data_IF_486071125331
#
_entry.id   IF_486071125331
#
_cell.length_a   1.000
_cell.length_b   1.000
_cell.length_c   1.000
_cell.angle_alpha   90.00
_cell.angle_beta   90.00
_cell.angle_gamma   90.00
#
_symmetry.space_group_name_H-M   'P 1'
#
loop_
_entity.id
_entity.type
_entity.pdbx_description
1 polymer ?
#
# COMPACT_ATOMS: atom_id res chain seq x y z
N UNK A 1 -13.51 -12.82 1.18
CA UNK A 1 -12.21 -13.11 0.83
C UNK A 1 -11.64 -13.64 2.47
N UNK A 2 -11.18 -14.53 2.51
CA UNK A 2 -10.79 -15.22 3.80
C UNK A 2 -9.34 -14.06 4.67
N UNK A 3 -9.79 -13.34 5.32
CA UNK A 3 -9.12 -12.30 5.54
C UNK A 3 -8.05 -13.00 6.97
N UNK A 4 -7.91 -13.94 7.11
CA UNK A 4 -7.05 -15.15 8.34
C UNK A 4 -5.72 -15.31 7.36
N UNK A 5 -5.98 -15.89 6.65
CA UNK A 5 -5.12 -16.20 5.27
C UNK A 5 -4.35 -14.94 4.67
N UNK A 6 -4.77 -14.02 4.62
CA UNK A 6 -3.89 -12.57 4.06
C UNK A 6 -3.33 -12.10 5.26
N UNK A 7 -3.53 -12.45 6.62
CA UNK A 7 -2.82 -12.04 7.95
C UNK A 7 -1.83 -13.26 7.98
N UNK A 8 -2.00 -14.38 7.67
CA UNK A 8 -1.04 -15.30 7.95
C UNK A 8 -0.04 -15.28 7.05
N UNK A 9 -0.22 -14.79 5.99
CA UNK A 9 0.58 -15.00 4.92
C UNK A 9 1.51 -13.63 5.04
N UNK A 10 1.07 -12.60 5.61
CA UNK A 10 1.93 -11.25 5.50
C UNK A 10 2.62 -11.32 6.73
N UNK A 11 2.33 -12.30 8.10
CA UNK A 11 3.27 -12.90 9.12
C UNK A 11 4.27 -13.61 8.33
N UNK A 12 4.14 -14.70 8.36
CA UNK A 12 4.76 -15.40 7.90
C UNK A 12 5.88 -14.61 6.56
N UNK A 13 5.45 -14.23 5.38
CA UNK A 13 6.50 -13.11 4.90
C UNK A 13 7.59 -12.08 5.68
N UNK A 14 6.58 -11.69 6.54
CA UNK A 14 7.09 -10.61 7.53
C UNK A 14 8.40 -11.20 8.54
N UNK A 15 7.75 -12.32 8.74
CA UNK A 15 8.55 -13.03 9.86
C UNK A 15 10.07 -14.00 8.64
N UNK A 16 10.07 -14.21 7.59
CA UNK A 16 10.68 -14.86 7.04
C UNK A 16 11.97 -13.97 6.47
N UNK A 17 11.71 -12.89 6.35
CA UNK A 17 12.04 -11.70 6.05
C UNK A 17 12.63 -10.75 7.10
N UNK A 18 12.20 -10.72 8.42
CA UNK A 18 12.30 -9.54 9.46
C UNK A 18 13.19 -8.86 9.43
N UNK A 19 14.39 -9.21 9.76
CA UNK A 19 15.56 -8.21 9.31
C UNK A 19 15.45 -7.70 8.47
N UNK A 20 15.01 -7.87 7.03
CA UNK A 20 15.44 -7.11 6.19
C UNK A 20 14.16 -5.94 5.58
N UNK A 21 12.97 -6.55 5.93
CA UNK A 21 11.74 -5.75 6.19
C UNK A 21 11.97 -4.56 7.24
N UNK A 22 12.28 -4.79 8.16
CA UNK A 22 12.75 -3.81 9.33
C UNK A 22 13.56 -2.97 8.43
N UNK A 23 15.14 -3.15 7.78
CA UNK A 23 15.93 -2.43 7.59
C UNK A 23 15.16 -1.28 6.35
N UNK A 24 14.66 -2.24 5.69
CA UNK A 24 13.46 -1.53 4.73
C UNK A 24 12.77 -0.47 4.57
N UNK A 25 11.91 -0.43 5.60
CA UNK A 25 11.47 0.02 6.61
C UNK A 25 11.92 1.62 6.91
N UNK A 26 12.79 0.84 7.84
CA UNK A 26 13.75 2.25 8.62
C UNK A 26 14.38 2.81 7.71
N UNK A 27 14.95 2.73 6.35
CA UNK A 27 15.88 3.34 5.19
C UNK A 27 14.76 4.31 4.75
N UNK A 28 13.34 3.54 4.26
CA UNK A 28 12.42 4.62 3.94
C UNK A 28 11.90 5.87 5.15
N UNK A 29 11.86 5.30 6.20
CA UNK A 29 10.99 6.67 6.83
C UNK A 29 12.85 7.53 7.00
N UNK A 30 13.52 7.23 7.10
CA UNK A 30 14.89 7.57 7.05
C UNK A 30 15.25 8.82 5.90
N UNK A 31 14.92 8.02 4.74
CA UNK A 31 14.70 8.92 3.68
C UNK A 31 14.05 9.95 3.57
N UNK A 32 12.67 9.75 3.80
CA UNK A 32 11.85 10.34 3.71
C UNK A 32 11.64 11.80 4.86
N UNK A 33 12.55 11.48 6.26
CA UNK A 33 12.27 12.55 7.29
C UNK A 33 13.43 13.50 6.73
N UNK A 34 14.71 12.92 6.02
CA UNK A 34 15.51 13.62 5.95
C UNK A 34 15.54 14.53 4.49
N UNK A 35 14.67 13.90 3.91
CA UNK A 35 14.02 14.95 2.39
C UNK A 35 12.68 15.83 3.04
N UNK A 36 12.51 16.02 3.68
CA UNK A 36 11.78 16.63 4.34
C UNK A 36 9.98 15.73 3.81
N UNK A 37 10.30 14.36 3.35
CA UNK A 37 9.21 13.89 2.63
C UNK A 37 8.95 14.47 1.45
N UNK A 38 9.86 14.68 0.52
CA UNK A 38 9.60 15.17 -0.86
C UNK A 38 9.97 13.78 -1.70
N UNK A 39 11.04 13.03 -0.79
CA UNK A 39 10.66 11.50 -1.48
C UNK A 39 10.20 10.37 -0.79
N UNK A 40 9.63 11.02 0.07
CA UNK A 40 8.57 9.60 0.53
C UNK A 40 7.71 9.09 -0.42
N UNK A 41 7.06 9.68 -1.74
CA UNK A 41 6.16 9.15 -2.34
C UNK A 41 6.62 8.17 -3.36
N UNK A 42 7.72 8.80 -4.02
CA UNK A 42 9.06 7.75 -4.85
C UNK A 42 9.08 6.65 -3.89
N UNK A 43 9.79 6.40 -2.53
CA UNK A 43 10.22 5.43 -2.08
C UNK A 43 9.05 4.78 -1.56
N UNK A 44 8.26 5.01 -1.13
CA UNK A 44 7.02 3.87 -0.98
C UNK A 44 6.52 3.12 -1.95
N UNK A 45 6.61 3.99 -3.82
CA UNK A 45 6.37 3.10 -4.32
C UNK A 45 7.65 2.14 -4.64
N UNK A 46 8.78 2.38 -4.81
CA UNK A 46 10.11 1.48 -4.55
C UNK A 46 9.86 0.38 -2.93
N UNK A 47 9.29 0.48 -2.05
CA UNK A 47 9.24 0.14 -0.94
C UNK A 47 7.90 -1.47 -1.43
N UNK A 48 6.93 -0.50 -1.88
CA UNK A 48 5.76 -1.40 -1.86
C UNK A 48 6.27 -2.38 -3.21
N UNK A 49 6.76 -2.35 -3.96
CA UNK A 49 7.26 -3.29 -4.86
C UNK A 49 8.21 -4.32 -4.78
N UNK A 50 9.26 -4.06 -3.63
CA UNK A 50 10.05 -4.69 -2.90
C UNK A 50 9.52 -5.73 -1.90
N UNK A 51 8.43 -5.04 -1.27
CA UNK A 51 7.42 -6.26 -0.34
C UNK A 51 6.98 -7.20 -0.97
N UNK A 52 6.25 -6.67 -2.55
CA UNK A 52 5.27 -7.08 -3.61
C UNK A 52 6.59 -8.45 -4.47
N UNK A 53 7.52 -8.13 -4.37
CA UNK A 53 8.52 -9.53 -4.53
C UNK A 53 8.58 -10.36 -3.47
N UNK A 54 8.35 -10.16 -2.75
CA UNK A 54 8.60 -10.85 -1.19
C UNK A 54 7.18 -11.62 -1.43
N UNK A 55 6.56 -11.14 -1.39
CA UNK A 55 5.17 -11.87 -1.32
C UNK A 55 5.28 -12.60 -2.47
N UNK A 56 5.61 -12.48 -3.82
CA UNK A 56 5.31 -13.60 -4.93
C UNK A 56 6.32 -14.14 -5.53
N UNK A 57 7.64 -13.55 -5.03
CA UNK A 57 8.54 -14.51 -5.34
C UNK A 57 9.77 -15.20 -4.45
N UNK A 58 8.83 -14.74 -3.13
CA UNK A 58 10.31 -14.98 -2.29
C UNK A 58 11.63 -13.94 -2.02
N UNK A 59 11.30 -13.13 -2.90
CA UNK A 59 12.68 -12.24 -2.90
C UNK A 59 13.16 -11.95 -1.99
N UNK A 60 14.55 -11.66 -1.45
CA UNK A 60 15.08 -10.44 -0.17
C UNK A 60 14.27 -9.33 -0.45
N UNK A 61 13.67 -8.41 0.20
CA UNK A 61 13.79 -7.45 -0.21
C UNK A 61 15.05 -6.52 -0.07
N UNK A 62 15.43 -6.00 -0.50
CA UNK A 62 16.63 -5.37 -1.07
C UNK A 62 16.29 -3.42 -0.38
N UNK A 63 17.20 -2.93 -0.01
CA UNK A 63 16.98 -1.51 0.59
C UNK A 63 17.67 -0.68 -1.23
N UNK A 64 18.14 -1.04 -2.47
CA UNK A 64 17.96 -0.55 -3.38
C UNK A 64 16.81 -0.40 -4.62
N UNK A 65 16.05 -1.38 -4.08
CA UNK A 65 14.44 -1.21 -4.78
C UNK A 65 13.96 0.02 -4.18
N UNK A 66 13.92 0.70 -3.04
CA UNK A 66 13.37 2.14 -2.66
C UNK A 66 13.58 3.01 -3.99
N UNK A 67 14.80 2.89 -4.69
CA UNK A 67 15.14 3.46 -5.50
C UNK A 67 15.17 3.39 -6.75
N UNK A 68 14.47 2.34 -7.06
CA UNK A 68 14.28 1.70 -8.20
C UNK A 68 13.04 2.57 -9.43
N UNK A 69 12.13 3.02 -8.90
CA UNK A 69 11.02 3.87 -9.30
C UNK A 69 11.05 5.18 -9.33
N UNK A 70 12.59 6.07 -9.56
CA UNK A 70 12.52 7.41 -9.42
C UNK A 70 11.79 7.92 -10.48
N UNK A 71 11.61 6.74 -12.01
CA UNK A 71 11.19 7.63 -12.80
C UNK A 71 9.67 8.19 -12.65
N UNK A 72 8.70 7.58 -11.97
CA UNK A 72 7.83 8.13 -10.99
C UNK A 72 7.80 8.88 -9.88
N UNK A 73 8.99 9.89 -9.56
CA UNK A 73 8.76 10.84 -8.85
C UNK A 73 8.05 12.20 -9.14
N UNK A 74 8.38 12.82 -10.36
CA UNK A 74 7.55 13.84 -10.87
C UNK A 74 5.86 13.63 -10.44
N UNK A 75 5.45 12.49 -11.38
CA UNK A 75 4.07 12.45 -11.30
C UNK A 75 3.43 12.10 -9.81
N UNK A 76 4.10 11.39 -9.01
CA UNK A 76 3.51 11.08 -7.67
C UNK A 76 3.89 12.18 -6.97
N UNK A 77 4.97 12.99 -6.69
CA UNK A 77 5.42 14.64 -6.49
C UNK A 77 4.31 15.11 -6.34
N UNK A 78 3.90 15.42 -8.00
CA UNK A 78 2.72 16.26 -8.28
C UNK A 78 1.33 15.59 -7.59
N UNK A 79 0.96 14.33 -7.45
CA UNK A 79 -0.12 13.74 -6.81
C UNK A 79 -0.29 14.04 -5.24
N UNK A 80 1.02 14.08 -4.90
CA UNK A 80 1.47 13.97 -3.45
C UNK A 80 0.61 15.60 -3.08
N UNK A 81 1.58 16.88 -3.92
CA UNK A 81 1.03 17.98 -3.15
C UNK A 81 -0.29 18.02 -3.86
N UNK A 82 -1.02 17.48 -5.25
CA UNK A 82 -2.12 18.61 -4.88
C UNK A 82 -3.06 17.64 -3.99
N UNK A 83 -2.96 16.51 -3.68
CA UNK A 83 -3.62 15.61 -2.39
C UNK A 83 -3.55 16.47 -0.97
N UNK A 84 -2.34 16.41 -0.95
CA UNK A 84 -2.28 17.09 0.34
C UNK A 84 -2.63 18.96 0.61
N UNK A 85 -2.33 19.82 -0.69
CA UNK A 85 -3.43 20.59 -0.46
C UNK A 85 -5.11 20.72 -0.59
N UNK A 86 -5.44 19.58 -1.20
CA UNK A 86 -6.96 19.44 -1.04
C UNK A 86 -7.16 18.64 0.34
N UNK A 87 -6.50 18.03 0.99
CA UNK A 87 -6.92 17.71 2.56
C UNK A 87 -6.54 19.79 3.27
N UNK A 88 -5.61 20.51 2.97
CA UNK A 88 -5.11 21.33 3.90
C UNK A 88 -6.80 22.18 3.43
N UNK A 89 -6.98 22.53 2.14
CA UNK A 89 -8.31 23.43 2.05
C UNK A 89 -8.92 22.83 2.40
N UNK A 90 -9.58 21.22 2.91
CA UNK A 90 -10.28 20.36 3.43
C UNK A 90 -10.69 20.64 4.77
N UNK A 91 -9.66 20.86 5.50
CA UNK A 91 -8.95 21.29 6.96
C UNK A 91 -9.43 22.79 7.27
N UNK A 92 -9.29 23.27 6.53
CA UNK A 92 -8.76 24.55 6.94
C UNK A 92 -10.93 25.59 6.43
N UNK A 93 -11.79 24.92 5.34
CA UNK A 93 -12.79 25.26 5.24
C UNK A 93 -13.84 25.19 6.76
N UNK A 94 -14.17 23.62 6.61
CA UNK A 94 -14.55 22.85 8.01
C UNK A 94 -13.82 21.43 8.08
N UNK A 95 -13.36 21.00 9.32
CA UNK A 95 -12.43 20.40 9.46
C UNK A 95 -13.30 18.46 9.21
N UNK A 96 -14.83 18.80 9.01
CA UNK A 96 -15.24 17.27 8.27
C UNK A 96 -14.88 16.81 7.04
N UNK A 97 -14.66 18.32 5.72
CA UNK A 97 -14.38 17.86 4.32
C UNK A 97 -12.74 17.39 4.45
N UNK A 98 -11.76 17.87 5.13
CA UNK A 98 -10.72 17.93 5.93
C UNK A 98 -10.56 15.91 5.63
N UNK A 99 -11.34 15.46 6.59
CA UNK A 99 -11.46 13.88 7.25
C UNK A 99 -11.80 13.18 6.02
N UNK A 100 -13.00 14.04 5.51
CA UNK A 100 -13.57 12.62 4.23
C UNK A 100 -12.58 12.96 3.29
N UNK A 101 -12.04 14.02 2.72
CA UNK A 101 -10.91 13.71 1.73
C UNK A 101 -9.93 12.61 2.19
N UNK A 102 -9.30 12.51 3.50
CA UNK A 102 -8.30 11.84 4.35
C UNK A 102 -9.21 10.40 4.18
N UNK A 103 -10.23 9.81 4.60
CA UNK A 103 -10.98 8.47 4.35
C UNK A 103 -11.02 7.83 3.31
N UNK A 104 -11.71 9.19 1.90
CA UNK A 104 -12.10 8.82 0.78
C UNK A 104 -10.44 8.16 -0.17
N UNK A 105 -9.52 9.11 0.16
CA UNK A 105 -7.94 8.71 0.21
C UNK A 105 -7.72 7.32 0.77
N UNK A 106 -7.69 7.29 1.52
CA UNK A 106 -7.83 5.94 2.09
C UNK A 106 -8.30 5.06 1.35
N UNK A 107 -9.55 4.72 1.55
CA UNK A 107 -10.39 4.09 0.50
C UNK A 107 -9.80 3.67 -0.79
N UNK A 108 -9.99 4.95 -1.53
CA UNK A 108 -9.78 4.83 -2.96
C UNK A 108 -8.26 4.39 -3.77
N UNK A 109 -7.41 4.62 -2.60
CA UNK A 109 -5.75 5.02 -3.01
C UNK A 109 -4.70 3.94 -2.46
N UNK A 110 -6.14 2.58 -2.13
CA UNK A 110 -5.26 1.72 -1.15
C UNK A 110 -4.02 0.63 -2.42
N UNK A 111 -4.36 0.70 -3.61
CA UNK A 111 -3.97 -0.19 -4.83
C UNK A 111 -3.26 0.76 -5.15
N UNK A 112 -3.31 1.90 -5.40
CA UNK A 112 -2.37 2.69 -6.69
C UNK A 112 -0.86 3.21 -7.07
N UNK A 113 -0.30 2.54 -5.21
CA UNK A 113 1.29 2.20 -5.60
C UNK A 113 1.65 1.00 -6.32
N UNK A 114 0.74 -0.23 -5.72
CA UNK A 114 1.27 -1.49 -6.21
C UNK A 114 0.94 -1.42 -7.95
N UNK A 115 0.23 -0.62 -8.02
CA UNK A 115 -0.76 -0.71 -9.46
C UNK A 115 0.22 0.12 -10.52
N UNK A 116 0.67 1.03 -9.66
CA UNK A 116 1.86 1.76 -10.52
C UNK A 116 3.33 1.20 -10.90
N UNK A 117 3.87 -0.08 -9.87
CA UNK A 117 4.66 -0.53 -9.65
C UNK A 117 4.90 -1.94 -10.02
N UNK A 118 3.99 -2.25 -10.33
CA UNK A 118 3.60 -3.89 -10.97
C UNK A 118 2.76 -3.74 -12.18
N UNK A 119 2.42 -3.13 -12.42
CA UNK A 119 1.61 -3.01 -13.90
C UNK A 119 2.11 -1.80 -14.73
N UNK A 120 3.27 -1.11 -14.10
CA UNK A 120 3.64 0.33 -15.01
C UNK A 120 2.97 1.20 -15.62
N UNK A 121 1.64 1.14 -14.77
CA UNK A 121 0.55 2.20 -15.09
C UNK A 121 0.72 3.69 -14.86
N UNK A 122 0.58 4.67 -15.94
CA UNK A 122 0.71 6.34 -15.20
C UNK A 122 -0.80 6.27 -14.32
N UNK A 123 0.03 7.08 -13.24
CA UNK A 123 -0.95 7.98 -12.60
C UNK A 123 -2.13 8.01 -12.50
N UNK A 124 -2.82 8.31 -14.18
CA UNK A 124 -4.42 8.49 -14.00
C UNK A 124 -4.84 6.97 -14.03
N UNK A 125 -4.34 6.86 -14.84
CA UNK A 125 -4.84 5.22 -15.00
C UNK A 125 -5.13 4.05 -13.78
N UNK A 126 -3.45 4.02 -12.69
CA UNK A 126 -3.50 3.60 -11.69
C UNK A 126 -4.95 4.31 -10.39
N UNK A 127 -5.08 6.00 -10.55
CA UNK A 127 -5.85 6.29 -10.21
C UNK A 127 -7.74 5.14 -9.94
N UNK A 128 -7.71 5.47 -12.18
CA UNK A 128 -8.92 5.02 -12.32
C UNK A 128 -8.88 4.00 -11.90
N UNK A 129 -8.25 2.54 -11.97
CA UNK A 129 -8.09 0.88 -11.63
C UNK A 129 -7.77 1.24 -10.12
N UNK A 130 -7.75 1.80 -9.50
CA UNK A 130 -7.79 1.94 -8.19
C UNK A 130 -9.19 2.06 -7.32
N UNK A 131 -9.28 2.96 -8.31
CA UNK A 131 -10.60 2.95 -7.58
C UNK A 131 -11.85 2.08 -8.34
N UNK A 132 -11.83 1.70 -9.67
CA UNK A 132 -12.04 0.44 -9.77
C UNK A 132 -12.34 -0.45 -8.81
N UNK A 133 -11.04 -1.32 -8.06
CA UNK A 133 -10.65 -2.28 -7.63
C UNK A 133 -11.19 -1.86 -6.24
N UNK A 134 -11.81 -0.75 -5.68
CA UNK A 134 -11.99 -0.19 -4.40
C UNK A 134 -13.95 -0.52 -4.64
N UNK A 135 -14.46 -0.45 -5.58
CA UNK A 135 -15.64 -0.53 -5.43
C UNK A 135 -16.22 -1.97 -6.33
N UNK A 136 -14.87 -2.83 -6.46
CA UNK A 136 -15.33 -4.02 -6.81
C UNK A 136 -16.09 -5.08 -6.21
N UNK A 137 -17.39 -5.55 -6.14
CA UNK A 137 -17.83 -6.28 -5.37
C UNK A 137 -18.00 -7.50 -5.19
N UNK A 138 -17.06 -8.03 -3.87
CA UNK A 138 -18.03 -7.25 -2.51
C UNK A 138 -17.60 -6.27 -2.36
N UNK A 139 -18.59 -4.90 -1.83
CA UNK A 139 -17.42 -3.89 -0.81
C UNK A 139 -17.53 -3.96 -0.05
N UNK A 140 -17.80 -4.93 0.87
CA UNK A 140 -17.93 -5.45 2.52
C UNK A 140 -16.63 -5.97 2.72
N UNK A 141 -16.08 -6.41 1.94
CA UNK A 141 -14.58 -7.00 1.60
C UNK A 141 -13.41 -6.06 1.55
N UNK A 142 -13.66 -4.48 0.69
CA UNK A 142 -12.97 -3.35 0.63
C UNK A 142 -13.30 -2.83 2.18
N UNK A 143 -14.23 -2.68 2.29
CA UNK A 143 -14.59 -1.82 4.10
C UNK A 143 -13.81 -2.99 4.69
N UNK A 144 -13.69 -3.00 4.73
CA UNK A 144 -12.97 -4.64 6.07
C UNK A 144 -11.66 -4.72 5.75
N UNK A 145 -10.93 -4.43 4.31
CA UNK A 145 -9.68 -4.32 4.59
C UNK A 145 -8.66 -2.44 5.04
N UNK A 146 -9.88 -1.59 4.59
CA UNK A 146 -9.73 -0.17 5.12
C UNK A 146 -9.53 0.34 6.44
N UNK A 147 -10.68 -0.88 7.20
CA UNK A 147 -10.67 -0.76 8.31
C UNK A 147 -9.47 -1.48 9.26
N UNK A 148 -9.00 -2.84 8.74
CA UNK A 148 -7.64 -3.31 9.27
C UNK A 148 -6.58 -2.08 9.31
N UNK A 149 -6.67 -1.91 7.97
CA UNK A 149 -5.39 -0.71 7.95
C UNK A 149 -5.64 0.22 8.66
N UNK A 150 -6.82 1.07 8.66
CA UNK A 150 -7.08 1.81 9.46
C UNK A 150 -6.70 1.55 11.45
N UNK A 151 -7.20 0.62 11.53
CA UNK A 151 -6.86 0.05 13.10
C UNK A 151 -4.97 -0.32 13.23
N UNK A 152 -4.89 -1.18 12.16
CA UNK A 152 -2.99 -1.60 12.03
C UNK A 152 -2.07 0.15 12.21
N UNK A 153 -2.37 1.37 11.38
CA UNK A 153 -1.70 2.10 11.64
C UNK A 153 -1.97 3.14 12.54
N UNK A 154 -3.16 2.85 13.47
CA UNK A 154 -3.24 3.71 14.67
C UNK A 154 -2.84 3.10 15.98
N UNK A 155 -2.64 1.93 15.74
CA UNK A 155 -1.68 1.05 16.78
C UNK A 155 0.18 1.47 16.81
N UNK A 156 0.16 1.31 15.20
CA UNK A 156 1.85 1.36 14.63
C UNK A 156 1.89 3.25 15.22
N UNK A 157 1.39 4.10 14.79
CA UNK A 157 1.64 5.71 15.73
C UNK A 157 1.12 5.60 16.91
N UNK A 158 0.28 4.57 17.82
CA UNK A 158 0.43 4.97 19.17
C UNK A 158 1.70 4.68 20.52
N UNK A 159 2.44 4.12 19.71
CA UNK A 159 3.58 3.45 20.11
C UNK A 159 4.65 3.86 19.11
N UNK A 160 5.64 5.00 19.87
CA UNK A 160 6.75 5.71 18.87
C UNK A 160 7.14 4.67 18.60
N UNK A 161 7.89 3.70 18.51
CA UNK A 161 8.35 2.62 17.36
C UNK A 161 7.66 1.59 16.77
N UNK A 162 6.35 1.78 17.25
CA UNK A 162 5.42 0.49 16.69
C UNK A 162 5.55 0.50 15.18
N UNK A 163 5.45 1.78 14.86
CA UNK A 163 5.55 2.16 12.77
C UNK A 163 6.44 1.25 12.59
N UNK A 164 7.82 0.56 13.18
CA UNK A 164 8.24 -0.05 12.33
C UNK A 164 8.24 -1.34 11.94
N UNK A 165 7.23 -1.84 12.89
CA UNK A 165 6.94 -3.32 13.10
C UNK A 165 5.51 -3.45 12.27
N UNK A 166 4.13 -2.46 12.34
CA UNK A 166 3.29 -2.56 12.18
C UNK A 166 2.86 -1.81 10.67
N UNK A 167 3.79 -0.83 9.98
CA UNK A 167 3.38 -0.67 8.81
C UNK A 167 4.25 -1.65 7.48
N UNK A 168 5.16 -2.25 7.77
CA UNK A 168 5.08 -3.28 6.93
C UNK A 168 4.05 -4.42 7.32
N UNK A 169 4.01 -4.66 8.30
CA UNK A 169 2.95 -5.63 8.06
C UNK A 169 1.56 -5.36 7.68
N UNK A 170 1.09 -4.03 7.39
CA UNK A 170 0.10 -3.21 6.84
C UNK A 170 0.03 -3.40 5.83
N UNK A 171 1.44 -3.30 4.91
CA UNK A 171 1.91 -3.08 3.33
C UNK A 171 1.29 -4.59 2.70
N UNK A 172 2.57 -5.25 3.96
CA UNK A 172 2.27 -7.07 3.32
C UNK A 172 0.76 -7.15 3.20
N UNK A 173 0.13 -6.92 4.27
CA UNK A 173 -1.45 -7.65 4.69
C UNK A 173 -1.74 -6.46 2.79
N UNK A 174 -2.07 -5.40 2.36
CA UNK A 174 -2.85 -5.02 1.28
C UNK A 174 -1.97 -5.84 0.24
N UNK A 175 -0.72 -5.97 -0.25
CA UNK A 175 -0.39 -6.94 -0.85
C UNK A 175 -0.72 -7.89 -1.33
N UNK A 176 -1.33 -9.07 -0.24
CA UNK A 176 -1.94 -10.19 -0.14
C UNK A 176 -3.07 -10.02 -0.74
N UNK A 177 -3.63 -9.00 -0.15
CA UNK A 177 -5.39 -8.89 -0.78
C UNK A 177 -5.17 -8.36 -2.00
N UNK A 178 -4.20 -6.97 -2.60
CA UNK A 178 -4.02 -6.77 -4.12
C UNK A 178 -3.72 -7.93 -5.15
N UNK A 179 -2.93 -9.05 -4.59
CA UNK A 179 -3.20 -10.38 -4.95
C UNK A 179 -3.88 -11.09 -5.76
N UNK A 180 -5.18 -11.47 -4.93
CA UNK A 180 -6.00 -11.77 -4.62
C UNK A 180 -7.36 -11.03 -5.73
N UNK A 181 -7.14 -9.55 -5.00
CA UNK A 181 -7.79 -8.81 -6.27
C UNK A 181 -7.41 -9.13 -7.85
N UNK A 182 -6.38 -8.66 -7.92
CA UNK A 182 -5.83 -9.08 -9.44
C UNK A 182 -6.00 -10.66 -9.98
N UNK A 183 -5.55 -11.67 -9.11
CA UNK A 183 -6.03 -13.06 -9.84
C UNK A 183 -7.71 -12.66 -9.79
N UNK A 184 -8.53 -12.24 -8.93
CA UNK A 184 -9.84 -12.22 -9.49
C UNK A 184 -10.63 -11.93 -10.63
N UNK A 185 -9.77 -10.53 -11.16
CA UNK A 185 -10.11 -9.75 -12.03
C UNK A 185 -9.47 -10.77 -13.68
N UNK A 186 -8.30 -11.18 -13.45
CA UNK A 186 -7.52 -11.69 -14.58
C UNK A 186 -8.28 -13.14 -15.02
N UNK A 187 -9.01 -13.79 -14.07
CA UNK A 187 -10.00 -15.05 -13.80
C UNK A 187 -11.40 -15.25 -14.23
N UNK A 188 -11.91 -13.58 -14.09
CA UNK A 188 -12.90 -12.96 -14.58
C UNK A 188 -14.05 -13.56 -12.95
N UNK A 189 -15.19 -12.64 -13.20
CA UNK A 189 -16.01 -12.49 -11.55
C UNK A 189 -16.88 -14.15 -11.73
N UNK A 190 -16.52 -15.04 -10.72
CA UNK A 190 -17.61 -16.20 -10.29
C UNK A 190 -16.45 -17.24 -10.58
N UNK A 191 -15.55 -17.34 -10.74
CA UNK A 191 -14.10 -18.14 -10.53
C UNK A 191 -13.28 -18.16 -9.30
N UNK A 192 -13.25 -18.77 -8.40
CA UNK A 192 -12.75 -19.09 -7.27
C UNK A 192 -10.96 -18.76 -7.87
N UNK A 193 -10.21 -17.86 -7.36
CA UNK A 193 -8.96 -18.00 -7.88
C UNK A 193 -7.91 -19.01 -7.41
N UNK A 194 -7.29 -19.96 -8.37
CA UNK A 194 -6.84 -21.14 -8.33
C UNK A 194 -5.74 -20.76 -7.20
N UNK A 195 -5.51 -21.71 -6.35
CA UNK A 195 -5.09 -21.98 -5.56
C UNK A 195 -3.24 -21.11 -5.44
N UNK A 196 -2.61 -20.56 -4.23
CA UNK A 196 -1.40 -19.88 -4.43
C UNK A 196 -0.66 -20.88 -4.91
N UNK A 197 0.47 -21.00 -5.60
CA UNK A 197 1.52 -22.20 -5.74
C UNK A 197 2.30 -22.62 -4.62
N UNK A 198 2.04 -23.52 -4.19
CA UNK A 198 2.58 -24.37 -2.77
C UNK A 198 3.83 -24.13 -3.00
N UNK A 199 4.55 -23.59 -1.96
CA UNK A 199 5.84 -23.81 -1.65
C UNK A 199 6.59 -23.38 -0.26
#
# INVERSE_FOLDING_TARGET
>A
MDFKKHFERAWQVLMEHFALVLVNTLVMIVVSVISFGFLAPVVAAGYMQSLLLAVRKNRRPDVKDLFAHMDLFFPLLGFTILFIALVILGMMLVVLPGIAVLLAGTFFLVYLLPLMTDQHLGLIEALKTSYEMALEQPIHEHVAVVAVLIILDSIGSSIGVGVLLTHPYACLFILSVYEEKRRRQITGPGKKPPAPPNK
#
